data_IF_533442962081
#
_entry.id   IF_533442962081
#
_cell.length_a   1.000
_cell.length_b   1.000
_cell.length_c   1.000
_cell.angle_alpha   90.00
_cell.angle_beta   90.00
_cell.angle_gamma   90.00
#
_symmetry.space_group_name_H-M   'P 1'
#
loop_
_entity.id
_entity.type
_entity.pdbx_description
1 polymer ?
#
# COMPACT_ATOMS: atom_id res chain seq x y z
N UNK A 1 -50.44 -70.47 -48.60
CA UNK A 1 -49.44 -71.18 -48.52
C UNK A 1 -48.95 -69.14 -49.84
N UNK A 2 -48.20 -69.05 -49.22
CA UNK A 2 -47.77 -67.62 -49.79
C UNK A 2 -46.46 -67.69 -49.63
N UNK A 3 -46.06 -67.44 -50.68
CA UNK A 3 -44.86 -67.27 -51.42
C UNK A 3 -44.06 -65.95 -51.70
N UNK A 4 -43.63 -64.88 -50.91
CA UNK A 4 -43.23 -64.00 -51.38
C UNK A 4 -41.34 -64.02 -52.33
N UNK A 5 -41.75 -62.69 -52.85
CA UNK A 5 -40.60 -63.02 -53.90
C UNK A 5 -39.42 -61.64 -53.04
N UNK A 6 -38.37 -62.23 -53.10
CA UNK A 6 -36.99 -62.06 -52.80
C UNK A 6 -36.59 -60.30 -53.19
N UNK A 7 -36.28 -59.64 -52.93
CA UNK A 7 -35.75 -57.94 -53.46
C UNK A 7 -34.25 -58.04 -53.51
N UNK A 8 -33.84 -57.78 -54.72
CA UNK A 8 -32.59 -57.45 -55.09
C UNK A 8 -31.82 -56.43 -54.33
N UNK A 9 -31.17 -56.04 -53.46
CA UNK A 9 -30.41 -55.30 -53.25
C UNK A 9 -28.90 -54.53 -54.47
N UNK A 10 -29.39 -53.57 -54.97
CA UNK A 10 -28.53 -52.77 -55.50
C UNK A 10 -27.98 -52.25 -54.94
N UNK A 11 -26.22 -52.20 -54.89
CA UNK A 11 -25.40 -52.00 -54.27
C UNK A 11 -24.96 -50.00 -54.55
N UNK A 12 -24.67 -49.80 -53.19
CA UNK A 12 -24.09 -48.50 -52.54
C UNK A 12 -22.61 -48.64 -53.14
N UNK A 13 -22.00 -48.68 -54.10
CA UNK A 13 -20.90 -48.79 -53.84
C UNK A 13 -19.49 -47.26 -54.58
N UNK A 14 -20.22 -46.54 -54.49
CA UNK A 14 -19.58 -45.31 -54.95
C UNK A 14 -19.56 -43.88 -54.28
N UNK A 15 -20.66 -43.67 -53.31
CA UNK A 15 -20.61 -42.73 -52.14
C UNK A 15 -19.65 -42.72 -51.12
N UNK A 16 -18.65 -44.01 -51.09
CA UNK A 16 -17.44 -43.95 -50.00
C UNK A 16 -15.70 -42.79 -50.66
N UNK A 17 -16.18 -43.27 -51.78
CA UNK A 17 -14.51 -42.77 -52.81
C UNK A 17 -14.88 -41.25 -52.65
N UNK A 18 -16.06 -40.64 -52.92
CA UNK A 18 -16.02 -38.87 -53.01
C UNK A 18 -16.19 -38.52 -51.46
N UNK A 19 -16.65 -38.86 -50.55
CA UNK A 19 -16.47 -38.83 -49.33
C UNK A 19 -14.58 -38.53 -48.84
N UNK A 20 -14.06 -39.67 -49.34
CA UNK A 20 -12.45 -39.85 -48.96
C UNK A 20 -11.89 -38.97 -49.53
N UNK A 21 -12.33 -38.45 -50.84
CA UNK A 21 -11.42 -37.30 -51.86
C UNK A 21 -11.83 -35.69 -50.94
N UNK A 22 -12.73 -35.82 -50.87
CA UNK A 22 -13.49 -34.34 -50.49
C UNK A 22 -12.83 -33.79 -49.04
N UNK A 23 -12.54 -35.40 -48.09
CA UNK A 23 -11.78 -35.24 -46.65
C UNK A 23 -10.07 -34.76 -46.98
N UNK A 24 -9.79 -35.57 -48.02
CA UNK A 24 -8.48 -35.06 -48.42
C UNK A 24 -7.98 -33.55 -48.92
N UNK A 25 -9.07 -33.26 -50.15
CA UNK A 25 -9.03 -32.05 -49.91
C UNK A 25 -9.11 -30.78 -49.45
N UNK A 26 -10.23 -31.23 -48.33
CA UNK A 26 -10.65 -30.01 -47.25
C UNK A 26 -8.96 -29.88 -46.40
N UNK A 27 -8.85 -31.35 -45.84
CA UNK A 27 -7.52 -31.25 -44.81
C UNK A 27 -6.33 -30.48 -45.70
N UNK A 28 -5.82 -30.67 -47.01
CA UNK A 28 -4.98 -30.23 -47.56
C UNK A 28 -5.03 -28.49 -47.89
N UNK A 29 -6.73 -28.13 -47.90
CA UNK A 29 -6.97 -26.65 -48.11
C UNK A 29 -6.40 -25.92 -46.91
N UNK A 30 -6.78 -26.83 -45.68
CA UNK A 30 -6.44 -26.04 -44.05
C UNK A 30 -4.94 -26.05 -44.12
N UNK A 31 -4.56 -27.39 -44.41
CA UNK A 31 -3.23 -27.36 -43.97
C UNK A 31 -2.19 -25.97 -44.79
N UNK A 32 -2.53 -25.50 -46.24
CA UNK A 32 -1.68 -24.28 -47.09
C UNK A 32 -2.16 -23.23 -46.11
N UNK A 33 -3.80 -23.19 -46.09
CA UNK A 33 -4.37 -21.77 -45.42
C UNK A 33 -3.40 -21.60 -44.34
N UNK A 34 -3.23 -22.68 -42.99
CA UNK A 34 -2.42 -22.76 -41.79
C UNK A 34 -0.66 -22.10 -42.23
N UNK A 35 -0.34 -22.78 -43.62
CA UNK A 35 0.66 -22.50 -43.55
C UNK A 35 1.15 -21.07 -44.48
N UNK A 36 -0.12 -20.82 -45.08
CA UNK A 36 -0.12 -19.23 -45.51
C UNK A 36 -0.09 -18.21 -44.22
N UNK A 37 -1.06 -18.38 -43.28
CA UNK A 37 -1.11 -17.88 -42.23
C UNK A 37 0.47 -17.71 -41.32
N UNK A 38 0.82 -18.45 -41.14
CA UNK A 38 2.31 -18.82 -40.67
C UNK A 38 3.59 -18.02 -41.57
N UNK A 39 3.32 -18.53 -42.59
CA UNK A 39 4.46 -17.46 -43.72
C UNK A 39 4.20 -15.85 -43.72
N UNK A 40 2.46 -15.33 -43.78
CA UNK A 40 2.43 -13.81 -43.36
C UNK A 40 2.25 -13.53 -42.54
N UNK A 41 2.20 -14.31 -41.41
CA UNK A 41 2.19 -13.89 -39.96
C UNK A 41 3.69 -13.34 -39.73
N UNK A 42 4.26 -14.34 -40.26
CA UNK A 42 6.28 -13.86 -39.80
C UNK A 42 6.76 -12.82 -40.28
N UNK A 43 6.26 -12.70 -41.76
CA UNK A 43 6.45 -11.43 -42.48
C UNK A 43 5.87 -9.98 -42.35
N UNK A 44 4.82 -9.96 -41.33
CA UNK A 44 4.19 -8.70 -40.96
C UNK A 44 4.70 -8.50 -39.69
N UNK A 45 5.41 -9.58 -39.08
CA UNK A 45 6.66 -8.77 -37.93
C UNK A 45 7.87 -9.05 -38.60
N UNK A 46 8.07 -7.67 -39.05
CA UNK A 46 8.81 -6.53 -38.99
C UNK A 46 8.95 -6.50 -38.06
N UNK A 47 10.16 -6.64 -36.54
CA UNK A 47 10.26 -5.39 -35.92
C UNK A 47 10.22 -4.21 -36.20
N UNK A 48 8.80 -3.17 -35.95
CA UNK A 48 8.80 -2.16 -36.02
C UNK A 48 9.27 -1.84 -34.95
N UNK A 49 10.56 -1.50 -34.99
CA UNK A 49 11.40 -0.66 -33.79
C UNK A 49 11.39 -1.07 -32.61
N UNK A 50 12.83 -2.09 -31.74
CA UNK A 50 12.50 -1.32 -30.44
C UNK A 50 12.05 0.01 -30.20
N UNK A 51 11.55 0.44 -30.03
CA UNK A 51 11.09 0.92 -29.08
C UNK A 51 11.38 0.27 -27.57
N UNK A 52 12.65 0.44 -27.12
CA UNK A 52 12.85 0.74 -25.81
C UNK A 52 11.63 1.53 -25.29
N UNK A 53 10.85 0.67 -24.94
CA UNK A 53 9.86 1.60 -23.93
C UNK A 53 10.54 1.69 -23.02
N UNK A 54 11.96 2.72 -22.74
CA UNK A 54 12.11 3.20 -21.91
C UNK A 54 10.58 3.81 -21.02
N UNK A 55 9.98 2.50 -20.26
CA UNK A 55 9.03 2.81 -19.39
C UNK A 55 10.05 3.08 -18.34
N UNK A 56 10.18 4.90 -18.27
CA UNK A 56 11.28 5.37 -17.56
C UNK A 56 9.87 5.38 -16.50
N UNK A 57 9.26 4.55 -15.77
CA UNK A 57 8.86 5.30 -14.77
C UNK A 57 9.16 6.80 -14.12
N UNK A 58 8.35 7.60 -14.07
CA UNK A 58 8.76 8.85 -13.46
C UNK A 58 8.83 8.54 -12.21
N UNK A 59 9.98 8.03 -11.59
CA UNK A 59 9.94 7.87 -10.29
C UNK A 59 10.29 9.15 -9.90
N UNK A 60 10.03 9.72 -8.44
CA UNK A 60 10.00 10.80 -7.35
C UNK A 60 11.26 11.24 -7.62
N UNK A 61 11.90 12.44 -7.38
CA UNK A 61 12.81 12.62 -6.95
C UNK A 61 13.03 11.96 -5.11
N UNK A 62 14.33 11.83 -4.78
CA UNK A 62 14.33 11.32 -3.52
C UNK A 62 14.13 12.67 -2.50
N UNK A 63 13.58 12.34 -1.19
CA UNK A 63 13.46 13.14 -0.30
C UNK A 63 14.21 14.44 -0.15
N UNK A 64 13.89 15.49 0.90
CA UNK A 64 15.02 16.24 1.21
C UNK A 64 15.59 15.92 2.69
N UNK A 65 16.13 16.49 3.04
CA UNK A 65 16.42 16.25 4.35
C UNK A 65 15.03 16.56 5.05
N UNK A 66 15.01 15.85 6.21
CA UNK A 66 13.61 15.71 6.97
C UNK A 66 14.20 17.18 8.01
N UNK A 67 13.03 17.67 7.97
CA UNK A 67 12.84 18.98 8.99
C UNK A 67 13.77 18.59 10.61
N UNK A 68 14.45 19.52 11.24
CA UNK A 68 14.84 19.44 12.17
C UNK A 68 13.34 19.29 13.30
N UNK A 69 13.68 18.96 13.89
CA UNK A 69 12.66 18.46 15.29
C UNK A 69 13.20 19.42 16.73
N UNK A 70 12.88 20.55 16.98
CA UNK A 70 12.89 20.83 18.89
C UNK A 70 12.70 19.12 19.40
N UNK A 71 13.48 18.49 19.72
CA UNK A 71 13.31 17.20 20.49
C UNK A 71 13.16 17.42 21.73
N UNK A 72 12.07 17.66 22.30
CA UNK A 72 11.75 17.21 23.74
C UNK A 72 12.77 16.19 24.23
N UNK A 73 13.86 16.28 25.01
CA UNK A 73 14.49 14.45 25.38
C UNK A 73 13.47 13.98 26.03
N UNK A 74 13.92 12.69 25.55
CA UNK A 74 13.15 11.95 26.31
C UNK A 74 13.19 11.54 28.18
N UNK A 75 12.89 11.74 29.02
CA UNK A 75 12.58 11.37 30.49
C UNK A 75 12.88 9.88 30.48
N UNK A 76 11.96 9.37 29.23
CA UNK A 76 11.98 8.10 29.73
C UNK A 76 11.60 7.34 28.28
N UNK A 77 12.04 6.14 27.76
CA UNK A 77 12.01 5.41 26.78
C UNK A 77 10.82 3.99 27.06
N UNK A 78 10.04 4.13 26.11
CA UNK A 78 8.88 2.80 26.33
C UNK A 78 10.44 1.44 25.88
N UNK A 79 9.83 0.36 26.92
CA UNK A 79 11.40 -0.82 27.00
C UNK A 79 10.88 -1.39 25.83
N UNK A 80 9.42 -1.41 25.11
CA UNK A 80 9.63 -2.20 23.77
C UNK A 80 9.60 -1.10 22.71
N UNK A 81 10.50 -0.33 22.47
CA UNK A 81 10.47 0.85 21.47
C UNK A 81 11.43 -0.29 20.49
N UNK A 82 11.24 -0.42 19.66
CA UNK A 82 11.86 -1.29 18.19
C UNK A 82 12.99 -0.21 17.73
N UNK A 83 13.15 0.70 17.76
CA UNK A 83 14.01 1.65 17.72
C UNK A 83 13.12 2.15 15.72
N UNK A 84 14.09 2.20 14.85
CA UNK A 84 14.15 3.00 13.68
C UNK A 84 13.65 1.54 12.61
N UNK A 85 13.22 1.26 11.72
CA UNK A 85 12.88 0.13 10.93
C UNK A 85 13.75 1.03 9.01
N UNK A 86 13.53 0.43 7.94
CA UNK A 86 14.35 0.53 6.74
C UNK A 86 13.65 -0.09 5.70
N UNK A 87 13.35 0.30 4.98
CA UNK A 87 12.43 -0.45 3.67
C UNK A 87 13.58 0.18 2.42
N UNK A 88 13.75 -0.48 1.56
CA UNK A 88 14.72 0.13 0.09
C UNK A 88 13.60 -0.12 -0.89
N UNK A 89 13.89 1.02 -1.61
CA UNK A 89 12.61 1.05 -3.11
C UNK A 89 13.88 1.67 -4.02
N UNK A 90 12.76 1.82 -5.21
CA UNK A 90 14.06 2.08 -6.45
C UNK A 90 14.18 3.76 -6.33
N UNK A 91 13.99 4.19 -5.44
CA UNK A 91 14.02 6.08 -5.15
C UNK A 91 15.07 6.04 -4.30
N UNK A 92 15.07 5.89 -3.00
CA UNK A 92 15.42 5.82 -1.77
C UNK A 92 15.67 4.51 -0.55
N UNK A 93 16.23 4.66 0.06
CA UNK A 93 16.02 3.52 1.02
C UNK A 93 15.20 4.53 2.63
N UNK A 94 13.84 4.62 2.62
CA UNK A 94 12.75 4.90 3.41
C UNK A 94 13.25 4.28 4.67
N UNK A 95 13.81 5.36 5.72
CA UNK A 95 13.67 5.50 7.24
C UNK A 95 12.51 5.34 7.95
N UNK A 96 12.10 5.03 8.73
CA UNK A 96 10.68 4.89 9.51
C UNK A 96 11.06 6.47 10.31
N UNK A 97 12.42 6.89 10.52
CA UNK A 97 12.44 7.81 11.60
C UNK A 97 12.64 9.39 10.68
N UNK A 98 13.13 9.16 9.35
CA UNK A 98 12.26 10.34 8.30
C UNK A 98 11.22 10.24 8.59
N UNK A 99 10.33 9.21 8.13
CA UNK A 99 8.77 9.57 7.95
C UNK A 99 8.28 10.32 9.38
N UNK A 100 8.86 9.73 9.98
CA UNK A 100 8.37 10.16 11.64
C UNK A 100 8.50 11.93 11.38
N UNK A 101 9.56 12.14 11.33
CA UNK A 101 10.23 13.57 11.23
C UNK A 101 8.80 14.61 10.60
N UNK A 102 9.27 13.74 8.88
CA UNK A 102 8.08 14.76 8.14
C UNK A 102 6.84 14.52 8.23
N UNK A 103 6.21 13.51 8.67
CA UNK A 103 4.63 13.33 9.01
C UNK A 103 4.38 14.29 10.50
N UNK A 104 5.29 14.51 11.57
CA UNK A 104 5.54 15.74 12.17
C UNK A 104 5.76 16.90 11.80
N UNK A 105 6.25 16.73 10.90
CA UNK A 105 6.11 18.51 10.19
C UNK A 105 5.14 18.63 9.40
N UNK A 106 4.24 17.77 8.37
CA UNK A 106 3.20 18.12 8.22
C UNK A 106 1.65 18.45 8.55
N UNK A 107 1.91 17.40 9.97
CA UNK A 107 0.93 17.53 10.61
C UNK A 107 1.38 18.91 11.43
N UNK A 108 2.19 19.59 11.87
CA UNK A 108 2.04 21.12 12.10
C UNK A 108 1.39 22.31 11.25
N UNK A 109 2.24 21.46 9.73
CA UNK A 109 1.60 22.59 8.92
C UNK A 109 0.28 22.78 9.01
N UNK A 110 -0.98 21.45 8.61
CA UNK A 110 -2.13 21.32 8.77
C UNK A 110 -2.64 21.87 9.96
N UNK A 111 -2.04 21.81 11.14
CA UNK A 111 -2.42 23.09 12.42
C UNK A 111 -2.40 24.66 12.36
N UNK A 112 -1.28 24.89 11.56
CA UNK A 112 -1.08 26.27 11.38
C UNK A 112 -1.62 26.81 10.50
N UNK A 113 -2.57 25.40 9.24
CA UNK A 113 -3.13 26.56 8.29
C UNK A 113 -4.70 26.65 8.55
N UNK A 114 -4.92 25.92 10.39
CA UNK A 114 -5.79 26.13 10.79
C UNK A 114 -5.93 27.31 12.10
N UNK A 115 -4.62 27.74 12.44
CA UNK A 115 -4.56 28.99 13.48
C UNK A 115 -4.20 27.81 14.47
N UNK A 116 -3.70 27.08 14.52
CA UNK A 116 -3.15 26.47 16.01
C UNK A 116 -1.93 26.44 16.07
N UNK A 117 -1.57 26.03 17.39
CA UNK A 117 -0.15 26.44 18.09
C UNK A 117 0.55 24.98 17.19
N UNK A 118 2.05 24.65 16.68
CA UNK A 118 2.29 23.45 16.68
C UNK A 118 2.85 22.47 17.46
N UNK A 119 2.84 21.46 17.73
CA UNK A 119 3.26 20.33 18.92
C UNK A 119 4.93 20.25 18.79
N UNK A 120 4.92 20.16 19.91
CA UNK A 120 6.69 19.97 20.75
C UNK A 120 6.73 18.23 20.51
N UNK A 121 8.03 18.07 19.21
CA UNK A 121 8.33 16.34 19.26
C UNK A 121 8.45 15.96 20.68
N UNK A 122 7.67 14.86 21.14
CA UNK A 122 8.46 14.03 22.52
C UNK A 122 8.57 13.29 21.87
N UNK A 123 10.08 12.42 22.32
CA UNK A 123 10.65 11.46 21.67
C UNK A 123 10.45 9.90 23.08
N UNK A 124 9.48 10.79 24.37
CA UNK A 124 9.08 9.38 25.41
C UNK A 124 7.13 8.95 24.41
N UNK A 125 6.59 10.19 23.90
CA UNK A 125 5.65 9.69 22.92
C UNK A 125 5.94 8.80 21.79
N UNK A 126 6.81 9.42 20.54
CA UNK A 126 7.29 8.81 19.72
C UNK A 126 7.85 7.39 20.38
N UNK A 127 8.02 6.82 21.17
CA UNK A 127 8.75 5.62 21.42
C UNK A 127 7.79 4.77 21.89
N UNK A 128 6.19 5.34 22.82
CA UNK A 128 5.38 4.22 22.74
C UNK A 128 4.29 4.30 21.92
N UNK A 129 4.91 5.09 20.43
CA UNK A 129 4.06 5.19 19.30
C UNK A 129 4.61 3.92 18.75
N UNK A 130 5.92 4.08 18.39
CA UNK A 130 6.74 2.69 17.66
C UNK A 130 6.49 1.55 18.53
N UNK A 131 6.31 1.21 19.50
CA UNK A 131 6.05 0.01 20.01
C UNK A 131 4.44 -0.52 19.93
N UNK A 132 3.83 0.33 19.44
CA UNK A 132 2.21 0.16 19.04
C UNK A 132 2.07 -0.21 17.83
N UNK A 133 2.86 0.46 17.30
CA UNK A 133 3.13 0.37 15.41
C UNK A 133 3.88 -1.18 15.02
N UNK A 134 5.27 -1.50 16.46
CA UNK A 134 5.47 -2.62 15.78
C UNK A 134 4.62 -3.61 16.33
N UNK A 135 3.91 -3.84 17.56
CA UNK A 135 3.10 -4.70 18.02
C UNK A 135 2.01 -4.64 17.05
N UNK A 136 1.30 -4.06 16.60
CA UNK A 136 0.52 -4.24 15.21
C UNK A 136 0.90 -4.94 14.16
N UNK A 137 1.85 -4.69 13.72
CA UNK A 137 2.89 -5.26 12.84
C UNK A 137 2.87 -6.65 12.91
N UNK A 138 3.73 -7.48 13.96
CA UNK A 138 4.03 -8.37 14.49
C UNK A 138 2.75 -9.37 15.08
N UNK A 139 1.59 -8.72 15.32
CA UNK A 139 0.29 -9.63 15.66
C UNK A 139 -0.35 -9.65 14.76
N UNK A 140 -0.42 -8.83 13.99
CA UNK A 140 -1.24 -8.76 12.58
C UNK A 140 -2.69 -8.50 13.00
N UNK A 141 -2.61 -7.58 13.73
CA UNK A 141 -3.88 -6.71 13.84
C UNK A 141 -3.86 -5.28 13.47
N UNK A 142 -4.83 -4.43 13.46
CA UNK A 142 -5.17 -2.90 13.38
C UNK A 142 -6.28 -2.41 14.02
N UNK A 143 -5.70 -1.75 15.33
CA UNK A 143 -6.60 -1.26 16.51
C UNK A 143 -5.54 -0.54 17.44
N UNK A 144 -6.91 0.78 18.06
CA UNK A 144 -6.25 1.33 19.29
C UNK A 144 -5.66 0.30 20.23
N UNK A 145 -6.94 -0.49 20.21
CA UNK A 145 -6.36 -1.68 21.65
C UNK A 145 -5.57 -2.64 21.15
N UNK A 146 -4.48 -3.29 21.89
CA UNK A 146 -4.19 -4.07 21.20
C UNK A 146 -4.79 -5.86 22.10
N UNK A 147 -4.62 -6.85 21.51
CA UNK A 147 -4.94 -8.03 21.49
C UNK A 147 -5.00 -8.70 23.37
N UNK A 148 -3.76 -7.75 24.17
CA UNK A 148 -4.10 -7.89 25.32
C UNK A 148 -5.17 -7.00 26.07
N UNK A 149 -5.99 -6.33 25.38
CA UNK A 149 -6.78 -5.39 26.11
C UNK A 149 -5.98 -4.17 26.25
N UNK A 150 -4.95 -3.87 26.08
CA UNK A 150 -4.46 -2.77 26.50
C UNK A 150 -4.44 -1.53 25.24
N UNK A 151 -5.21 -0.34 26.17
CA UNK A 151 -5.23 1.04 24.82
C UNK A 151 -4.34 2.17 25.16
N UNK A 152 -4.32 3.23 24.81
CA UNK A 152 -3.38 4.20 24.90
C UNK A 152 -2.93 4.22 26.16
N UNK A 153 -3.79 4.46 27.19
CA UNK A 153 -3.78 4.64 28.46
C UNK A 153 -2.62 3.51 29.38
N UNK A 154 -3.06 2.52 29.01
CA UNK A 154 -2.59 1.49 29.16
C UNK A 154 -0.64 1.44 28.86
N UNK A 155 -0.79 1.20 27.79
CA UNK A 155 1.00 1.63 27.14
C UNK A 155 1.50 2.81 27.31
N UNK A 156 0.80 4.19 27.96
CA UNK A 156 1.83 5.23 28.32
C UNK A 156 1.89 4.93 30.19
N UNK A 157 1.53 3.74 30.82
CA UNK A 157 1.69 3.22 31.65
C UNK A 157 2.74 3.04 32.02
N UNK A 158 3.65 2.23 30.85
CA UNK A 158 4.99 1.33 30.85
C UNK A 158 6.08 2.69 30.61
N UNK A 159 5.96 4.13 30.82
CA UNK A 159 6.67 4.70 30.56
C UNK A 159 5.86 5.78 31.84
N UNK A 160 6.00 5.78 32.77
CA UNK A 160 5.25 6.34 34.25
C UNK A 160 4.16 7.07 34.15
N UNK A 161 3.24 7.07 33.14
CA UNK A 161 1.95 7.73 32.85
C UNK A 161 2.31 9.41 32.87
N UNK A 162 2.97 9.43 31.57
CA UNK A 162 3.91 10.78 31.35
C UNK A 162 2.44 11.54 30.81
N UNK A 163 1.43 11.87 29.96
CA UNK A 163 0.77 12.99 29.72
C UNK A 163 -0.62 12.78 30.78
N UNK A 164 -1.25 13.50 30.82
CA UNK A 164 -2.82 13.78 31.60
C UNK A 164 -3.49 13.39 30.64
N UNK A 165 -3.39 13.81 29.43
CA UNK A 165 -4.39 12.99 28.43
C UNK A 165 -4.11 12.46 27.06
N UNK A 166 -4.38 11.96 26.48
CA UNK A 166 -3.55 10.92 25.29
C UNK A 166 -4.93 11.11 24.20
N UNK A 167 -4.21 11.38 22.94
CA UNK A 167 -5.04 10.85 21.98
C UNK A 167 -4.36 10.03 20.76
N UNK A 168 -4.90 9.00 19.97
CA UNK A 168 -4.12 8.11 18.72
C UNK A 168 -4.69 8.43 17.90
N UNK A 169 -4.10 8.59 16.63
CA UNK A 169 -4.56 8.22 15.33
C UNK A 169 -3.43 6.75 14.61
N UNK A 170 -3.97 6.32 14.16
CA UNK A 170 -3.48 5.08 13.60
C UNK A 170 -3.66 4.93 12.39
N UNK A 171 -2.81 4.77 11.53
CA UNK A 171 -2.63 4.59 9.56
C UNK A 171 -1.59 3.21 9.62
N UNK A 172 -2.31 2.14 8.40
CA UNK A 172 -1.99 1.41 7.66
C UNK A 172 -2.41 1.61 5.96
N UNK A 173 -0.40 1.19 5.67
CA UNK A 173 -0.66 1.68 4.49
C UNK A 173 0.84 0.88 3.75
N UNK A 174 1.13 0.73 2.42
CA UNK A 174 2.11 0.23 1.94
C UNK A 174 3.39 0.97 1.45
N UNK A 175 4.51 1.29 1.36
CA UNK A 175 5.38 1.49 0.47
C UNK A 175 5.76 0.36 -1.16
N UNK A 176 5.91 0.72 -2.21
CA UNK A 176 6.80 0.32 -2.95
C UNK A 176 5.08 -0.75 -3.79
N UNK A 177 4.27 -0.34 -3.17
CA UNK A 177 3.05 -1.00 -4.05
C UNK A 177 1.57 0.35 -4.07
N UNK A 178 0.93 -0.15 -5.36
CA UNK A 178 -0.15 0.45 -5.73
C UNK A 178 -0.68 0.78 -4.59
N UNK A 179 -1.50 1.52 -3.86
CA UNK A 179 -2.47 1.84 -2.69
C UNK A 179 -3.29 3.48 -3.38
N UNK A 180 -4.78 3.31 -2.53
CA UNK A 180 -5.35 3.92 -3.12
C UNK A 180 -5.51 5.16 -2.07
N UNK A 181 -5.32 6.61 -2.49
CA UNK A 181 -5.47 7.63 -1.99
C UNK A 181 -6.80 8.15 -1.50
N UNK A 182 -6.84 8.22 0.02
CA UNK A 182 -8.26 8.70 0.96
C UNK A 182 -8.81 9.87 -0.09
N UNK A 183 -9.97 10.35 -0.26
CA UNK A 183 -10.48 11.67 -0.64
C UNK A 183 -10.91 11.60 -2.10
N UNK A 184 -9.59 11.21 -3.09
CA UNK A 184 -9.99 11.64 -4.41
C UNK A 184 -9.83 9.87 -5.36
N UNK A 185 -9.13 8.62 -4.56
CA UNK A 185 -9.08 7.43 -4.98
C UNK A 185 -8.00 7.35 -6.14
N UNK A 186 -7.59 8.58 -6.07
CA UNK A 186 -6.02 8.31 -6.94
C UNK A 186 -5.10 7.12 -6.21
N UNK A 187 -4.63 6.29 -7.39
CA UNK A 187 -4.09 5.10 -6.98
C UNK A 187 -2.34 6.02 -6.91
N UNK A 188 -1.69 5.89 -5.86
CA UNK A 188 -0.31 6.36 -5.76
C UNK A 188 0.74 5.05 -5.46
N UNK A 189 2.02 5.41 -5.49
CA UNK A 189 3.14 4.27 -4.59
C UNK A 189 4.05 5.00 -4.30
N UNK A 190 4.16 4.88 -2.63
CA UNK A 190 5.09 5.56 -1.98
C UNK A 190 6.39 4.99 -2.17
N UNK A 191 7.35 5.93 -2.68
CA UNK A 191 8.99 5.44 -3.06
C UNK A 191 10.03 6.34 -1.97
N UNK A 192 9.06 7.21 -1.25
CA UNK A 192 10.11 8.29 -0.68
C UNK A 192 9.66 8.33 0.81
N UNK A 193 10.57 8.78 1.46
CA UNK A 193 9.93 8.79 3.39
C UNK A 193 8.79 9.97 3.02
N UNK A 194 9.20 11.34 2.35
CA UNK A 194 8.96 12.50 2.36
C UNK A 194 6.82 12.26 1.79
N UNK A 195 6.97 11.50 0.82
CA UNK A 195 5.75 11.06 0.03
C UNK A 195 4.98 10.25 0.90
N UNK A 196 5.18 9.34 1.51
CA UNK A 196 4.92 8.09 2.46
C UNK A 196 4.28 8.99 3.58
N UNK A 197 5.25 9.62 3.88
CA UNK A 197 4.44 10.81 4.87
C UNK A 197 3.04 11.66 4.92
N UNK A 198 3.33 12.50 3.41
CA UNK A 198 1.82 13.09 2.79
C UNK A 198 1.05 11.98 2.94
N UNK A 199 1.29 11.12 2.77
CA UNK A 199 0.19 10.34 2.32
C UNK A 199 -0.39 9.45 3.56
N UNK A 200 0.29 9.67 5.16
CA UNK A 200 -0.25 8.87 5.82
C UNK A 200 -1.06 10.18 6.67
N UNK A 201 -0.66 11.32 6.61
CA UNK A 201 -1.44 12.53 7.33
C UNK A 201 -2.48 12.96 6.47
N UNK A 202 -2.44 12.67 4.71
CA UNK A 202 -4.01 13.08 4.57
C UNK A 202 -4.94 11.91 4.60
N UNK A 203 -4.03 10.59 4.62
CA UNK A 203 -5.30 9.34 5.35
C UNK A 203 -5.52 10.42 6.69
N UNK A 204 -5.03 10.38 7.54
CA UNK A 204 -5.83 11.06 9.28
C UNK A 204 -6.80 12.43 8.24
N UNK A 205 -6.45 13.20 7.43
CA UNK A 205 -7.07 14.12 7.27
C UNK A 205 -8.47 14.39 6.52
N UNK A 206 -8.11 12.82 6.63
CA UNK A 206 -9.36 12.52 4.63
C UNK A 206 -10.66 12.24 5.99
N UNK A 207 -10.14 11.19 6.98
CA UNK A 207 -10.98 10.74 8.61
C UNK A 207 -11.57 11.91 9.48
N UNK A 208 -12.75 11.70 9.71
CA UNK A 208 -13.57 13.14 10.09
C UNK A 208 -13.04 12.20 11.81
N UNK A 209 -12.56 11.76 12.67
CA UNK A 209 -12.44 11.35 13.78
C UNK A 209 -11.05 11.88 13.97
N UNK A 210 -9.59 11.08 13.35
CA UNK A 210 -8.84 11.50 12.78
C UNK A 210 -8.26 13.00 13.18
N UNK A 211 -9.06 13.83 12.00
CA UNK A 211 -8.73 15.22 11.79
C UNK A 211 -9.26 16.01 12.51
N UNK A 212 -10.44 15.52 13.50
CA UNK A 212 -11.03 15.96 15.00
C UNK A 212 -9.53 15.91 16.19
N UNK A 213 -9.34 14.83 16.08
CA UNK A 213 -7.90 14.82 16.98
C UNK A 213 -6.96 15.58 16.09
N UNK A 214 -6.42 15.83 15.14
CA UNK A 214 -5.24 16.29 14.62
C UNK A 214 -5.62 18.31 15.07
N UNK A 215 -6.89 18.74 14.80
CA UNK A 215 -7.51 19.97 14.50
C UNK A 215 -7.93 20.12 16.04
N UNK A 216 -8.10 19.65 16.88
CA UNK A 216 -8.51 19.63 18.40
C UNK A 216 -9.99 20.26 18.33
N UNK A 217 -10.37 19.52 16.97
CA UNK A 217 -11.87 19.74 17.10
C UNK A 217 -12.70 19.04 17.95
N UNK A 218 -12.17 18.24 19.31
CA UNK A 218 -12.98 17.73 19.92
C UNK A 218 -13.31 17.85 21.09
N UNK A 219 -13.52 19.11 21.85
CA UNK A 219 -14.13 19.65 23.14
C UNK A 219 -13.68 19.41 23.99
N UNK A 220 -12.15 19.03 23.95
CA UNK A 220 -11.04 18.71 25.32
C UNK A 220 -10.05 19.66 25.57
N UNK A 221 -9.28 19.84 25.84
CA UNK A 221 -7.99 20.34 26.05
C UNK A 221 -7.10 20.10 25.14
N UNK A 222 -6.40 21.35 24.29
CA UNK A 222 -5.70 21.14 23.29
C UNK A 222 -4.17 20.59 23.68
N UNK A 223 -3.76 19.88 22.46
CA UNK A 223 -2.26 19.12 22.88
C UNK A 223 -1.05 19.76 22.55
N UNK A 224 -0.59 19.69 23.70
CA UNK A 224 0.68 20.78 23.71
C UNK A 224 1.80 19.92 22.79
N UNK A 225 1.79 18.90 23.10
CA UNK A 225 3.26 17.94 22.30
C UNK A 225 2.44 16.44 21.74
N UNK A 226 3.06 16.02 20.80
CA UNK A 226 2.89 14.86 20.07
C UNK A 226 4.37 14.08 19.59
N UNK A 227 4.16 12.32 19.46
CA UNK A 227 5.28 11.77 18.84
C UNK A 227 4.72 10.58 17.87
N UNK A 228 5.37 10.79 16.81
CA UNK A 228 4.95 9.78 15.64
C UNK A 228 5.56 8.39 15.82
N UNK A 229 5.23 7.52 15.39
CA UNK A 229 5.48 5.86 15.66
C UNK A 229 5.35 5.61 14.21
N UNK A 230 6.33 5.09 13.47
CA UNK A 230 6.37 4.41 12.57
C UNK A 230 7.29 2.97 12.52
N UNK A 231 6.39 1.89 11.69
CA UNK A 231 7.31 0.15 11.45
C UNK A 231 6.70 0.24 10.16
N UNK A 232 7.67 -0.20 9.11
CA UNK A 232 7.93 -0.53 8.44
C UNK A 232 8.29 -2.19 7.67
N UNK A 233 7.51 -2.77 7.69
CA UNK A 233 7.79 -4.28 7.59
C UNK A 233 8.73 -4.82 6.42
N UNK A 234 9.24 -6.00 6.67
CA UNK A 234 10.50 -6.39 5.28
C UNK A 234 9.24 -6.77 4.21
N UNK A 235 8.14 -6.58 3.97
CA UNK A 235 7.46 -6.66 3.21
C UNK A 235 6.53 -5.62 2.57
N UNK A 236 7.22 -4.44 3.25
CA UNK A 236 6.88 -2.84 2.92
C UNK A 236 4.87 -2.63 3.30
N UNK A 237 4.61 -3.70 4.02
CA UNK A 237 3.49 -2.97 5.21
C UNK A 237 4.18 -1.65 5.96
N UNK A 238 2.85 -1.13 6.07
CA UNK A 238 3.31 0.48 6.87
C UNK A 238 2.36 0.87 7.70
N UNK A 239 2.77 0.38 9.45
CA UNK A 239 2.11 1.04 10.57
C UNK A 239 2.38 2.07 11.10
N UNK A 240 1.35 2.72 11.36
CA UNK A 240 1.97 3.98 12.07
C UNK A 240 0.54 4.66 13.04
N UNK A 241 1.35 5.05 14.01
CA UNK A 241 0.54 5.28 15.28
C UNK A 241 1.31 6.90 15.49
N UNK A 242 0.01 7.85 15.93
CA UNK A 242 0.67 9.27 16.10
C UNK A 242 -0.39 9.38 17.23
N UNK A 243 0.61 9.51 18.73
CA UNK A 243 -0.14 10.15 20.00
C UNK A 243 0.17 11.26 20.42
N UNK A 244 -0.75 12.40 20.86
CA UNK A 244 -0.83 13.42 21.36
C UNK A 244 -1.05 13.35 22.91
N UNK A 245 -0.14 14.32 22.95
CA UNK A 245 -0.36 14.34 24.52
C UNK A 245 -0.51 16.04 24.98
N UNK A 246 -1.37 16.14 26.32
CA UNK A 246 -1.86 17.16 26.88
C UNK A 246 -1.09 17.14 28.06
N UNK A 247 0.01 18.09 28.44
CA UNK A 247 0.97 18.24 29.49
C UNK A 247 0.38 18.68 30.93
N UNK A 248 0.89 18.10 32.12
CA UNK A 248 0.56 18.07 33.67
C UNK A 248 0.80 19.83 33.62
#
# INVERSE_FOLDING_TARGET
MDRRPASERVGDADDSSDRVILRAIVRLGLAVAVLSALVFGIVSFAPSTLETVDDVRDLPNPSADPPPVDEHYPDVTDPDDPGASTYETDVEPISSADVERFVHAEVNDRRADHGLEPLEWDGTVASVSRAHSQDMAEREYFAHVNPDDEGPFDRFSAVDGYCRGYGENIALTWVDRPVERPGNGDIVEYHTAEGLAEGLVDQWMNSTSHREAILEDHGGPGWDRGGVGVYITDDGEVYASHNFCHEY
#
